data_IF_565996147755
#
_entry.id   IF_565996147755
#
_cell.length_a   1.000
_cell.length_b   1.000
_cell.length_c   1.000
_cell.angle_alpha   90.00
_cell.angle_beta   90.00
_cell.angle_gamma   90.00
#
_symmetry.space_group_name_H-M   'P 1'
#
loop_
_entity.id
_entity.type
_entity.pdbx_description
1 polymer ?
#
# COMPACT_ATOMS: atom_id res chain seq x y z
N UNK A 1 5.18 25.22 -43.50
CA UNK A 1 6.30 24.80 -42.35
C UNK A 1 5.25 23.68 -41.87
N UNK A 2 6.13 22.55 -42.06
CA UNK A 2 4.84 21.42 -41.36
C UNK A 2 5.78 21.14 -39.84
N UNK A 3 4.44 20.79 -38.87
CA UNK A 3 4.45 20.63 -37.84
C UNK A 3 3.09 19.02 -37.93
N UNK A 4 3.76 18.13 -38.33
CA UNK A 4 2.96 16.93 -38.13
C UNK A 4 4.17 16.27 -37.40
N UNK A 5 3.52 16.05 -36.05
CA UNK A 5 3.91 14.97 -35.48
C UNK A 5 2.67 14.74 -34.06
N UNK A 6 2.44 13.79 -35.09
CA UNK A 6 1.03 13.01 -34.64
C UNK A 6 2.00 12.17 -33.43
N UNK A 7 2.18 12.68 -32.32
CA UNK A 7 2.80 11.60 -31.21
C UNK A 7 1.75 10.18 -30.76
N UNK A 8 2.10 9.13 -31.72
CA UNK A 8 1.30 7.80 -30.90
C UNK A 8 1.43 6.96 -30.49
N UNK A 9 1.49 7.80 -29.42
CA UNK A 9 2.07 6.88 -27.95
C UNK A 9 2.23 5.54 -27.93
N UNK A 10 2.99 4.76 -27.32
CA UNK A 10 3.01 3.13 -27.08
C UNK A 10 1.73 2.65 -27.12
N UNK A 11 1.57 1.39 -27.98
CA UNK A 11 0.19 1.02 -28.47
C UNK A 11 0.29 0.09 -26.68
N UNK A 12 -0.69 0.16 -26.23
CA UNK A 12 -1.52 -0.40 -24.82
C UNK A 12 -1.02 -1.90 -24.59
N UNK A 13 -1.04 -3.03 -26.20
CA UNK A 13 -0.24 -4.01 -26.03
C UNK A 13 1.18 -4.18 -26.13
N UNK A 14 2.15 -3.13 -26.70
CA UNK A 14 3.40 -3.05 -26.64
C UNK A 14 3.98 -2.83 -24.73
N UNK A 15 3.27 -1.73 -24.59
CA UNK A 15 3.43 -1.81 -23.16
C UNK A 15 3.00 -2.41 -22.18
N UNK A 16 2.05 -3.71 -22.52
CA UNK A 16 1.77 -4.83 -21.23
C UNK A 16 2.94 -5.61 -21.70
N UNK A 17 3.16 -5.88 -22.89
CA UNK A 17 4.22 -6.82 -22.98
C UNK A 17 5.35 -6.49 -22.73
N UNK A 18 6.06 -5.53 -22.24
CA UNK A 18 7.14 -5.11 -21.59
C UNK A 18 6.80 -4.80 -20.19
N UNK A 19 5.63 -4.51 -19.53
CA UNK A 19 5.50 -4.75 -18.02
C UNK A 19 5.29 -6.08 -17.77
N UNK A 20 5.13 -7.28 -18.37
CA UNK A 20 4.77 -8.45 -17.96
C UNK A 20 6.40 -9.30 -18.40
N UNK A 21 7.03 -8.45 -19.13
CA UNK A 21 8.65 -9.10 -19.21
C UNK A 21 9.53 -8.66 -18.12
N UNK A 22 9.34 -6.99 -17.77
CA UNK A 22 9.84 -6.69 -16.44
C UNK A 22 9.46 -6.99 -15.00
N UNK A 23 8.15 -8.05 -15.34
CA UNK A 23 8.17 -8.19 -13.76
C UNK A 23 7.84 -9.78 -13.60
N UNK A 24 7.41 -10.59 -14.77
CA UNK A 24 7.52 -11.89 -14.81
C UNK A 24 8.93 -12.79 -14.63
N UNK A 25 9.25 -13.77 -14.15
CA UNK A 25 11.07 -14.79 -14.32
C UNK A 25 11.67 -13.77 -13.33
N UNK A 26 11.58 -13.05 -12.73
CA UNK A 26 12.37 -11.97 -11.83
C UNK A 26 13.27 -13.54 -10.94
N UNK A 27 14.63 -13.50 -10.93
CA UNK A 27 15.47 -14.13 -10.63
C UNK A 27 16.28 -13.34 -9.27
N UNK A 28 16.62 -14.01 -8.09
CA UNK A 28 16.91 -13.71 -6.87
C UNK A 28 18.27 -14.45 -7.22
N UNK A 29 19.09 -14.17 -6.58
CA UNK A 29 20.34 -14.77 -5.54
C UNK A 29 20.34 -14.96 -4.35
N UNK A 30 20.46 -15.58 -3.94
CA UNK A 30 20.60 -15.78 -1.97
C UNK A 30 21.37 -17.08 -1.70
N UNK A 31 21.94 -16.96 -0.63
CA UNK A 31 23.14 -17.60 -0.49
C UNK A 31 24.06 -18.94 -1.76
N UNK A 32 24.07 -18.18 -2.75
CA UNK A 32 24.86 -18.74 -4.12
C UNK A 32 23.75 -19.34 -4.67
N UNK A 33 22.41 -19.16 -4.32
CA UNK A 33 21.46 -20.41 -4.83
C UNK A 33 20.47 -18.87 -5.14
N UNK A 34 20.27 -19.58 -7.22
CA UNK A 34 18.81 -18.93 -7.29
C UNK A 34 17.75 -19.38 -7.64
N UNK A 35 16.84 -18.25 -7.01
CA UNK A 35 15.24 -18.67 -6.81
C UNK A 35 14.91 -17.94 -7.88
N UNK A 36 13.40 -18.04 -8.16
CA UNK A 36 12.74 -17.83 -8.90
C UNK A 36 11.18 -17.06 -8.57
N UNK A 37 11.36 -15.70 -8.23
CA UNK A 37 9.91 -15.69 -7.77
C UNK A 37 8.90 -16.07 -8.32
N UNK A 38 7.67 -16.68 -7.90
CA UNK A 38 6.45 -17.49 -8.63
C UNK A 38 5.51 -16.38 -8.51
N UNK A 39 4.80 -15.53 -7.03
CA UNK A 39 4.26 -14.57 -7.10
C UNK A 39 4.55 -13.24 -6.71
N UNK A 40 3.94 -12.52 -6.99
CA UNK A 40 3.86 -10.85 -6.14
C UNK A 40 5.10 -10.53 -7.14
N UNK A 41 5.88 -8.38 -6.91
CA UNK A 41 6.40 -8.27 -7.47
C UNK A 41 7.68 -8.41 -6.46
N UNK A 42 8.84 -8.78 -7.14
CA UNK A 42 10.22 -8.30 -6.61
C UNK A 42 10.76 -7.07 -5.79
N UNK A 43 11.01 -7.41 -4.15
CA UNK A 43 11.53 -6.19 -3.30
C UNK A 43 12.17 -5.63 -4.63
N UNK A 44 12.43 -4.28 -4.10
CA UNK A 44 13.89 -3.53 -4.58
C UNK A 44 13.22 -3.48 -6.30
N UNK A 45 12.51 -3.36 -6.94
CA UNK A 45 11.97 -3.26 -8.35
C UNK A 45 11.37 -1.58 -8.30
N UNK A 46 11.73 -0.92 -9.03
CA UNK A 46 11.27 0.51 -9.40
C UNK A 46 10.09 0.24 -9.35
N UNK A 47 9.03 -0.61 -10.25
CA UNK A 47 7.88 -0.72 -10.70
C UNK A 47 7.01 -1.19 -9.75
N UNK A 48 8.12 -1.80 -8.47
CA UNK A 48 7.02 -2.50 -7.11
C UNK A 48 6.26 -1.80 -6.60
N UNK A 49 6.46 -0.14 -6.03
CA UNK A 49 5.64 0.60 -5.48
C UNK A 49 4.70 0.58 -6.23
N UNK A 50 4.60 1.11 -7.62
CA UNK A 50 3.89 1.82 -8.33
C UNK A 50 2.51 0.14 -8.64
N UNK A 51 3.08 -1.02 -8.97
CA UNK A 51 1.94 -1.84 -9.25
C UNK A 51 1.53 -2.31 -7.58
N UNK A 52 1.99 -2.40 -6.34
CA UNK A 52 1.32 -2.74 -5.38
C UNK A 52 0.23 -1.70 -5.32
N UNK A 53 0.74 0.23 -5.32
CA UNK A 53 -0.43 1.00 -5.39
C UNK A 53 -1.82 1.00 -6.48
N UNK A 54 -0.65 0.10 -7.63
CA UNK A 54 -2.44 0.08 -8.50
C UNK A 54 -3.11 -1.31 -7.86
N UNK A 55 -2.61 -2.20 -7.35
CA UNK A 55 -3.41 -3.63 -6.92
C UNK A 55 -4.32 -3.33 -5.97
N UNK A 56 -3.42 -2.32 -5.01
CA UNK A 56 -4.33 -1.84 -3.54
C UNK A 56 -5.59 -0.83 -4.34
N UNK A 57 -5.58 -0.18 -4.65
CA UNK A 57 -6.14 0.96 -5.24
C UNK A 57 -7.48 0.41 -5.68
N UNK A 58 -7.09 -0.97 -6.65
CA UNK A 58 -8.11 -1.36 -7.72
C UNK A 58 -9.06 -2.39 -6.39
N UNK A 59 -8.56 -3.36 -5.85
CA UNK A 59 -9.21 -3.77 -4.17
C UNK A 59 -9.99 -2.94 -3.47
N UNK A 60 -9.30 -1.40 -3.29
CA UNK A 60 -10.14 -0.75 -2.41
C UNK A 60 -11.32 -0.69 -2.83
N UNK A 61 -11.20 0.28 -4.39
CA UNK A 61 -12.50 0.65 -5.51
C UNK A 61 -13.48 -0.50 -5.46
N UNK A 62 -13.34 -1.75 -5.24
CA UNK A 62 -13.91 -2.99 -5.85
C UNK A 62 -14.71 -3.58 -4.67
N UNK A 63 -13.57 -4.09 -3.61
CA UNK A 63 -14.46 -4.51 -2.67
C UNK A 63 -14.31 -3.80 -1.23
N UNK A 64 -13.91 -2.87 -1.17
CA UNK A 64 -13.56 -2.55 -0.01
C UNK A 64 -13.88 -0.79 0.43
N UNK A 65 -15.10 -0.81 -0.80
CA UNK A 65 -15.77 0.92 -1.10
C UNK A 65 -16.71 1.01 -0.22
N UNK A 66 -17.07 0.38 0.55
CA UNK A 66 -18.21 0.55 1.36
C UNK A 66 -17.39 0.43 2.57
N UNK A 67 -16.70 -0.16 3.19
CA UNK A 67 -15.54 -0.09 4.16
C UNK A 67 -15.14 1.38 4.53
N UNK A 68 -14.63 1.46 3.12
CA UNK A 68 -13.62 3.01 2.92
C UNK A 68 -14.54 3.84 3.48
N UNK A 69 -15.80 3.63 3.04
CA UNK A 69 -16.68 5.12 2.91
C UNK A 69 -17.28 5.11 4.16
N UNK A 70 -17.17 4.29 4.86
CA UNK A 70 -17.85 4.41 6.51
C UNK A 70 -17.18 4.87 6.97
N UNK A 71 -15.66 4.71 6.76
CA UNK A 71 -14.49 5.45 7.86
C UNK A 71 -14.75 6.90 8.04
N UNK A 72 -14.28 7.47 9.02
CA UNK A 72 -13.88 9.09 9.41
C UNK A 72 -13.28 9.28 8.63
N UNK A 73 -11.81 8.87 8.56
CA UNK A 73 -11.23 9.27 7.48
C UNK A 73 -10.36 7.66 6.91
N UNK A 74 -9.42 7.82 5.69
CA UNK A 74 -9.02 6.65 5.18
C UNK A 74 -7.79 7.31 4.59
N UNK A 75 -6.24 7.14 4.77
CA UNK A 75 -5.49 7.67 4.11
C UNK A 75 -4.43 5.87 4.00
N UNK A 76 -3.60 5.56 2.90
CA UNK A 76 -2.43 5.08 2.27
C UNK A 76 -1.24 5.31 2.18
N UNK A 77 -0.35 5.41 2.15
CA UNK A 77 1.02 5.07 2.10
C UNK A 77 1.72 3.62 1.69
N UNK A 78 1.68 3.80 0.69
CA UNK A 78 2.34 2.13 -0.06
C UNK A 78 1.17 0.75 0.70
N UNK A 79 1.62 0.19 1.68
CA UNK A 79 0.71 -0.64 2.44
C UNK A 79 0.65 -0.48 4.17
N UNK A 80 0.94 1.01 4.51
CA UNK A 80 0.58 1.53 5.85
C UNK A 80 -0.52 2.03 5.26
N UNK A 81 -1.59 1.96 6.37
CA UNK A 81 -3.10 2.34 6.36
C UNK A 81 -3.03 3.13 7.73
N UNK A 82 -3.57 4.66 7.53
CA UNK A 82 -4.20 5.00 8.55
C UNK A 82 -5.89 5.66 8.62
N UNK A 83 -6.97 4.90 9.63
CA UNK A 83 -7.75 5.38 9.50
C UNK A 83 -8.48 5.52 10.85
N UNK A 84 -9.40 6.83 10.59
CA UNK A 84 -9.99 7.11 11.62
C UNK A 84 -11.88 6.07 11.68
N UNK A 85 -12.22 5.23 12.74
CA UNK A 85 -13.51 4.61 12.62
C UNK A 85 -14.23 5.83 13.61
N UNK A 86 -15.87 5.26 13.32
CA UNK A 86 -16.41 5.51 14.66
C UNK A 86 -16.22 4.70 15.63
N UNK A 87 -16.57 5.11 17.16
CA UNK A 87 -16.59 4.39 18.56
C UNK A 87 -17.60 3.36 18.04
N UNK A 88 -18.74 3.36 17.62
CA UNK A 88 -19.83 2.39 17.60
C UNK A 88 -19.54 1.11 16.83
N UNK A 89 -18.23 1.26 15.62
CA UNK A 89 -17.58 0.43 14.77
C UNK A 89 -16.50 -0.51 14.94
N UNK A 90 -17.10 -1.77 15.05
CA UNK A 90 -16.36 -3.13 15.38
C UNK A 90 -14.84 -3.50 14.75
N UNK A 91 -14.08 -2.88 14.89
CA UNK A 91 -11.92 -3.09 14.58
C UNK A 91 -12.31 -4.38 14.43
N UNK A 92 -12.56 -5.45 15.49
CA UNK A 92 -12.20 -6.58 14.54
C UNK A 92 -13.03 -7.14 13.61
N UNK A 93 -14.00 -6.69 13.14
CA UNK A 93 -14.62 -7.27 12.28
C UNK A 93 -14.43 -6.50 10.90
N UNK A 94 -14.20 -5.05 10.89
CA UNK A 94 -13.33 -4.37 9.80
C UNK A 94 -11.89 -5.27 9.36
N UNK A 95 -11.36 -5.60 10.50
CA UNK A 95 -10.15 -5.99 10.01
C UNK A 95 -10.31 -7.13 9.37
N UNK A 96 -11.42 -8.14 9.84
CA UNK A 96 -11.05 -9.53 9.49
C UNK A 96 -11.75 -9.19 7.62
N UNK A 97 -12.70 -8.24 7.81
CA UNK A 97 -13.53 -8.03 6.05
C UNK A 97 -12.50 -7.64 5.25
N UNK A 98 -11.28 -6.79 5.60
CA UNK A 98 -10.02 -6.40 4.61
C UNK A 98 -9.24 -7.58 4.88
N UNK A 99 -9.08 -8.54 5.62
CA UNK A 99 -8.00 -9.60 5.62
C UNK A 99 -9.20 -10.55 4.35
N UNK A 100 -10.15 -10.67 4.65
CA UNK A 100 -11.16 -11.74 3.56
C UNK A 100 -11.00 -10.70 2.10
N UNK A 101 -10.84 -9.79 2.01
CA UNK A 101 -10.69 -9.35 0.39
C UNK A 101 -9.77 -9.88 -1.03
N UNK A 102 -8.78 -10.41 -0.20
CA UNK A 102 -7.66 -11.11 -0.98
C UNK A 102 -6.62 -12.08 -0.21
N UNK A 103 -6.82 -14.10 -0.38
CA UNK A 103 -5.74 -14.41 0.00
C UNK A 103 -4.30 -13.46 0.51
N UNK A 104 -3.78 -13.19 -0.46
CA UNK A 104 -2.39 -12.53 -0.32
C UNK A 104 -2.32 -11.60 0.36
N UNK A 105 -3.38 -10.95 0.78
CA UNK A 105 -3.83 -9.35 1.69
C UNK A 105 -3.27 -9.72 3.24
N UNK A 106 -2.51 -9.48 3.93
CA UNK A 106 -3.03 -9.61 5.60
C UNK A 106 -2.60 -8.82 6.24
N UNK A 107 -3.64 -7.75 6.43
CA UNK A 107 -2.91 -6.62 7.52
C UNK A 107 -2.99 -6.84 8.95
N UNK A 108 -2.17 -6.07 9.83
CA UNK A 108 -2.35 -5.82 11.28
C UNK A 108 -2.86 -4.50 11.42
N UNK A 109 -3.45 -4.47 12.59
CA UNK A 109 -4.11 -3.32 13.42
C UNK A 109 -3.03 -2.76 14.74
N UNK A 110 -2.84 -1.38 14.05
CA UNK A 110 -2.55 -1.17 15.73
C UNK A 110 -3.66 0.03 15.79
N UNK A 111 -3.20 0.16 17.57
CA UNK A 111 -4.21 1.01 17.99
C UNK A 111 -3.85 2.24 18.77
N UNK A 112 -4.19 3.22 18.73
CA UNK A 112 -3.80 4.41 19.37
C UNK A 112 -4.23 4.51 21.19
N UNK A 113 -3.08 4.38 21.51
CA UNK A 113 -2.15 4.68 22.89
C UNK A 113 -1.64 6.00 23.79
N UNK A 114 -2.54 5.68 24.65
CA UNK A 114 -2.64 7.21 25.25
C UNK A 114 -2.32 8.58 24.67
N UNK A 115 -3.33 8.73 23.50
CA UNK A 115 -4.09 9.60 22.66
C UNK A 115 -2.67 9.78 21.60
N UNK A 116 -2.13 8.96 21.16
CA UNK A 116 -0.86 8.94 20.22
C UNK A 116 -0.89 7.70 19.94
N UNK A 117 -0.47 7.52 18.30
CA UNK A 117 -0.58 6.51 17.13
C UNK A 117 0.84 6.95 16.56
N UNK A 118 1.51 5.78 16.33
CA UNK A 118 2.82 5.82 15.24
C UNK A 118 2.26 5.39 14.16
N UNK A 119 2.86 6.64 12.92
CA UNK A 119 2.27 6.12 11.43
C UNK A 119 3.72 6.75 10.96
N UNK A 120 4.27 5.46 9.88
CA UNK A 120 5.36 5.64 9.47
C UNK A 120 6.45 6.21 10.53
N UNK A 121 7.30 7.56 10.27
CA UNK A 121 8.22 8.37 11.27
C UNK A 121 8.02 9.00 12.43
N UNK A 122 6.54 9.42 12.05
CA UNK A 122 5.64 10.32 12.85
C UNK A 122 4.68 10.03 14.12
N UNK A 123 4.71 10.48 15.22
CA UNK A 123 4.23 10.11 15.92
C UNK A 123 3.02 11.26 15.98
N UNK A 124 1.78 10.60 15.76
CA UNK A 124 0.23 11.62 15.84
C UNK A 124 -0.01 11.38 17.25
N UNK A 125 -0.06 12.78 18.35
CA UNK A 125 -0.85 13.10 19.25
C UNK A 125 -1.70 13.76 19.16
N UNK A 126 -3.02 13.53 19.93
CA UNK A 126 -4.15 14.49 20.37
C UNK A 126 -3.83 15.37 20.97
N UNK A 127 -4.03 16.67 21.28
CA UNK A 127 -4.51 17.79 22.15
C UNK A 127 -4.81 18.71 21.56
N UNK A 128 -5.86 19.13 22.37
CA UNK A 128 -6.66 20.25 22.74
C UNK A 128 -7.46 20.66 21.40
N UNK A 129 -8.19 19.42 20.56
CA UNK A 129 -8.89 19.72 19.48
C UNK A 129 -7.59 19.69 18.22
N UNK A 130 -6.52 19.94 18.02
CA UNK A 130 -5.44 19.33 17.11
C UNK A 130 -5.02 18.15 17.33
N UNK A 131 -4.01 17.67 15.88
CA UNK A 131 -3.20 16.40 15.93
C UNK A 131 -1.75 17.76 16.43
N UNK A 132 -0.76 17.14 16.60
CA UNK A 132 0.71 16.90 17.15
C UNK A 132 1.14 16.16 16.20
N UNK A 133 2.66 16.75 15.80
CA UNK A 133 3.32 15.45 15.06
C UNK A 133 4.24 15.85 15.61
N UNK A 134 5.38 14.46 16.25
CA UNK A 134 6.87 14.71 16.60
C UNK A 134 7.54 13.63 15.80
N UNK A 135 8.49 13.22 15.50
CA UNK A 135 9.63 12.70 15.21
C UNK A 135 9.25 11.40 15.92
N UNK A 136 8.86 10.33 15.56
CA UNK A 136 8.74 8.32 15.75
C UNK A 136 10.08 7.95 15.52
N UNK A 137 10.80 7.16 16.40
CA UNK A 137 11.55 6.09 16.03
C UNK A 137 11.19 4.91 16.61
N UNK A 138 10.84 3.81 15.59
CA UNK A 138 10.29 2.68 16.07
C UNK A 138 11.97 1.86 16.23
N UNK A 139 11.65 1.21 17.45
CA UNK A 139 13.00 0.61 18.21
C UNK A 139 13.31 -0.61 17.74
N UNK A 140 12.89 -1.27 16.31
CA UNK A 140 12.84 -2.07 15.38
C UNK A 140 14.03 -2.35 14.47
N UNK A 141 14.51 -0.61 14.14
CA UNK A 141 15.24 -0.55 13.34
C UNK A 141 16.85 0.05 14.50
N UNK A 142 17.89 -0.32 14.17
CA UNK A 142 19.03 0.09 14.73
C UNK A 142 19.75 0.25 13.74
N UNK A 143 19.44 1.38 13.32
CA UNK A 143 20.52 1.61 11.93
C UNK A 143 20.17 0.87 10.49
#
# INVERSE_FOLDING_TARGET
MAFDQKDKGMPVNALKGLLLRCILNVQLLFESSLYRQLDGVAIGSHLGPILANIFMGKLEALQLRRQINSLKYYGRYVDDICAIISEQMNRSALMDTINQAHPSIQLTLEQEQSESLPFLDVLLSRSDWSIRRSIYRNKMWPG
#
